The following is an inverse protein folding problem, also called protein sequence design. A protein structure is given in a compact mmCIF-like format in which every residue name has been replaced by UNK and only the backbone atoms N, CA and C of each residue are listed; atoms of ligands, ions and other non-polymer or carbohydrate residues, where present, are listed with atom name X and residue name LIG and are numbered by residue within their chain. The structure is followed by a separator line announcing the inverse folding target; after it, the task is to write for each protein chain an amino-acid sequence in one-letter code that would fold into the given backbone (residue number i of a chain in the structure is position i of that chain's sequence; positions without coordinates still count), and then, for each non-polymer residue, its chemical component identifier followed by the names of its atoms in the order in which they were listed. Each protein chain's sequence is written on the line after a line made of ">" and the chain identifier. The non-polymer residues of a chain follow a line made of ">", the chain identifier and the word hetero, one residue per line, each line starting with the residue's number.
data_IF_729215578049
#
_entry.id   IF_729215578049
#
_cell.length_a   1.000
_cell.length_b   1.000
_cell.length_c   1.000
_cell.angle_alpha   90.00
_cell.angle_beta   90.00
_cell.angle_gamma   90.00
#
_symmetry.space_group_name_H-M   'P 1'
#
loop_
_entity.id
_entity.type
_entity.pdbx_description
1 polymer ?
#
# COMPACT_ATOMS: atom_id res chain seq x y z
N UNK A 1 30.34 -15.82 12.83
CA UNK A 1 30.26 -14.63 13.46
C UNK A 1 28.72 -14.61 13.81
N UNK A 2 28.70 -14.48 15.10
CA UNK A 2 28.00 -14.90 16.28
C UNK A 2 26.52 -13.79 15.79
N UNK A 3 25.93 -13.50 15.21
CA UNK A 3 24.76 -12.36 15.09
C UNK A 3 23.77 -12.28 16.76
N UNK A 4 24.08 -11.28 17.57
CA UNK A 4 23.50 -11.57 18.93
C UNK A 4 22.18 -11.46 18.82
N UNK A 5 21.52 -12.39 19.70
CA UNK A 5 20.32 -12.90 20.14
C UNK A 5 19.11 -11.24 20.15
N UNK A 6 19.80 -10.63 20.35
CA UNK A 6 19.02 -9.28 20.59
C UNK A 6 18.67 -8.80 19.15
N UNK A 7 19.20 -9.00 17.91
CA UNK A 7 18.91 -8.49 16.79
C UNK A 7 17.90 -9.47 16.40
N UNK A 8 17.65 -10.19 16.83
CA UNK A 8 16.62 -11.13 16.15
C UNK A 8 15.02 -10.80 16.77
N UNK A 9 15.26 -10.50 18.17
CA UNK A 9 13.77 -10.17 18.78
C UNK A 9 13.33 -8.59 18.59
N UNK A 10 14.48 -8.15 17.85
CA UNK A 10 13.84 -6.47 17.08
C UNK A 10 13.07 -6.60 15.62
N UNK A 11 13.19 -7.78 15.33
CA UNK A 11 12.53 -8.39 13.89
C UNK A 11 11.02 -8.44 14.17
N UNK A 12 11.25 -9.08 15.60
CA UNK A 12 9.63 -9.65 15.76
C UNK A 12 9.08 -8.49 16.08
N UNK A 13 9.23 -7.34 16.34
CA UNK A 13 8.20 -6.09 16.45
C UNK A 13 7.60 -5.19 15.20
N UNK A 14 8.68 -5.33 14.10
CA UNK A 14 8.14 -4.75 13.03
C UNK A 14 7.95 -5.68 11.71
N UNK A 15 6.48 -5.12 11.39
CA UNK A 15 5.64 -5.21 10.28
C UNK A 15 5.76 -4.38 9.20
N UNK A 16 6.38 -4.89 7.87
CA UNK A 16 6.33 -4.23 6.74
C UNK A 16 5.13 -4.36 5.78
N UNK A 17 4.17 -3.39 6.01
CA UNK A 17 3.11 -2.89 4.91
C UNK A 17 3.39 -2.60 3.79
N UNK A 18 4.41 -2.43 3.45
CA UNK A 18 4.26 -1.54 1.93
C UNK A 18 5.74 -2.72 1.34
N UNK A 19 4.89 -3.69 0.58
CA UNK A 19 6.25 -4.38 0.14
C UNK A 19 5.64 -4.78 -1.17
N UNK A 20 6.97 -5.17 -2.00
CA UNK A 20 6.37 -5.04 -3.82
C UNK A 20 6.72 -6.36 -4.22
N UNK A 21 6.34 -6.80 -4.95
CA UNK A 21 6.83 -8.08 -5.09
C UNK A 21 7.08 -8.10 -6.71
N UNK A 22 7.27 -9.40 -7.18
CA UNK A 22 7.82 -9.22 -8.43
C UNK A 22 6.67 -8.86 -9.63
N UNK A 23 4.81 -8.78 -9.12
CA UNK A 23 4.29 -8.34 -10.02
C UNK A 23 4.04 -6.36 -10.16
N UNK A 24 5.28 -5.89 -9.18
CA UNK A 24 5.19 -4.46 -8.96
C UNK A 24 6.45 -4.32 -10.73
N UNK A 25 5.96 -4.72 -12.07
CA UNK A 25 6.54 -4.01 -12.86
C UNK A 25 8.28 -2.97 -12.44
N UNK A 26 9.09 -3.32 -13.04
CA UNK A 26 10.22 -2.40 -12.76
C UNK A 26 10.34 -2.03 -11.43
N UNK A 27 9.79 -2.21 -10.09
CA UNK A 27 10.07 -2.08 -9.16
C UNK A 27 10.27 -2.81 -7.85
N UNK A 28 9.83 -4.21 -7.95
CA UNK A 28 9.77 -5.55 -7.20
C UNK A 28 10.67 -6.30 -7.94
N UNK A 29 11.21 -6.77 -7.31
CA UNK A 29 12.38 -8.31 -7.47
C UNK A 29 11.76 -9.40 -7.01
N UNK A 30 10.51 -9.22 -5.74
CA UNK A 30 10.98 -10.19 -4.74
C UNK A 30 9.80 -11.24 -5.23
N UNK A 31 10.27 -12.57 -5.11
CA UNK A 31 9.36 -13.31 -5.53
C UNK A 31 8.50 -13.50 -4.12
N UNK A 32 7.16 -14.15 -4.16
CA UNK A 32 6.74 -14.77 -3.48
C UNK A 32 6.75 -15.77 -2.19
N UNK A 33 7.46 -16.49 -3.40
CA UNK A 33 7.86 -17.94 -2.44
C UNK A 33 9.20 -17.44 -1.76
N UNK A 34 10.03 -16.87 -2.09
CA UNK A 34 11.22 -16.35 -1.23
C UNK A 34 10.52 -15.27 -0.11
N UNK A 35 9.66 -14.45 -0.43
CA UNK A 35 8.74 -14.19 0.59
C UNK A 35 8.42 -14.81 1.79
N UNK A 36 7.43 -16.06 1.53
CA UNK A 36 7.27 -17.14 2.36
C UNK A 36 8.12 -17.84 3.21
N UNK A 37 9.46 -18.13 2.42
CA UNK A 37 10.83 -18.55 3.00
C UNK A 37 11.11 -17.85 4.10
N UNK A 38 11.28 -16.13 3.67
CA UNK A 38 11.94 -15.67 4.44
C UNK A 38 11.28 -15.20 6.11
N UNK A 39 9.46 -15.19 5.77
CA UNK A 39 8.44 -15.23 6.53
C UNK A 39 9.02 -16.07 8.19
N UNK A 40 8.69 -17.65 7.50
CA UNK A 40 9.19 -18.73 8.12
C UNK A 40 10.08 -18.68 9.02
N UNK A 41 11.46 -18.91 7.67
CA UNK A 41 12.92 -18.53 9.07
C UNK A 41 12.90 -17.27 10.26
N UNK A 42 12.24 -16.10 9.36
CA UNK A 42 12.36 -15.20 10.65
C UNK A 42 11.15 -15.16 11.35
N UNK A 43 10.55 -15.96 11.40
CA UNK A 43 8.82 -16.06 12.39
C UNK A 43 8.08 -14.42 12.30
N UNK A 44 8.52 -14.13 10.94
CA UNK A 44 7.49 -12.89 10.55
C UNK A 44 6.20 -12.81 11.01
N UNK A 45 5.07 -12.05 12.26
CA UNK A 45 3.94 -12.37 12.53
C UNK A 45 3.06 -11.67 11.25
N UNK A 46 3.12 -10.75 10.60
CA UNK A 46 2.46 -9.96 9.94
C UNK A 46 3.32 -9.70 8.43
N UNK A 47 2.97 -9.62 7.08
CA UNK A 47 3.44 -8.87 5.93
C UNK A 47 2.81 -8.34 4.99
N UNK A 48 2.84 -6.95 4.49
CA UNK A 48 1.88 -6.36 3.70
C UNK A 48 2.88 -6.03 2.32
N UNK A 49 1.67 -6.89 1.50
CA UNK A 49 2.13 -6.69 0.09
C UNK A 49 1.26 -5.21 -0.45
N UNK A 50 1.74 -4.31 -1.45
CA UNK A 50 1.23 -3.00 -1.80
C UNK A 50 1.92 -2.77 -3.24
N UNK A 51 1.22 -3.81 -4.31
CA UNK A 51 2.23 -3.91 -5.55
C UNK A 51 1.19 -2.84 -6.25
N UNK A 52 2.07 -2.14 -7.48
CA UNK A 52 1.71 -0.44 -7.82
C UNK A 52 0.66 -0.94 -8.97
N UNK A 53 -0.27 -0.31 -8.95
CA UNK A 53 -1.17 -0.10 -10.14
C UNK A 53 -1.49 -1.93 -10.38
N UNK A 54 -1.44 -3.17 -9.50
CA UNK A 54 -2.27 -3.89 -9.55
C UNK A 54 -2.76 -5.14 -8.09
N UNK A 55 -3.22 -5.79 -7.86
CA UNK A 55 -3.18 -6.91 -7.11
C UNK A 55 -3.27 -8.46 -7.61
N UNK A 56 -2.13 -8.27 -8.86
CA UNK A 56 -2.43 -9.76 -9.56
C UNK A 56 -1.50 -10.94 -8.46
N UNK A 57 -0.66 -10.60 -7.82
CA UNK A 57 0.15 -11.47 -6.62
C UNK A 57 -0.60 -11.29 -5.59
N UNK A 58 -2.11 -10.65 -5.07
CA UNK A 58 -2.80 -11.01 -4.03
C UNK A 58 -3.27 -12.61 -3.40
N UNK A 59 -3.73 -13.04 -4.60
CA UNK A 59 -4.02 -14.85 -4.05
C UNK A 59 -3.49 -15.17 -3.78
N UNK A 60 -1.47 -15.74 -4.72
CA UNK A 60 -0.82 -16.03 -4.08
C UNK A 60 0.04 -15.87 -3.34
N UNK A 61 0.09 -14.28 -2.95
CA UNK A 61 0.79 -13.50 -1.01
C UNK A 61 -0.14 -14.48 -0.22
N UNK A 62 -1.33 -14.25 -0.29
CA UNK A 62 -2.56 -14.75 0.67
C UNK A 62 -2.06 -15.94 0.69
N UNK A 63 -1.84 -16.96 -0.09
CA UNK A 63 -2.10 -18.52 -0.03
C UNK A 63 -0.94 -18.94 0.75
N UNK A 64 0.33 -18.35 0.13
CA UNK A 64 1.84 -18.52 0.61
C UNK A 64 1.87 -18.12 1.96
N UNK A 65 1.67 -16.83 2.14
CA UNK A 65 2.05 -16.02 2.91
C UNK A 65 1.33 -16.69 4.10
N UNK A 66 0.19 -17.25 4.34
CA UNK A 66 -0.23 -18.25 5.63
C UNK A 66 -0.25 -19.29 5.89
N UNK A 67 0.32 -20.09 4.63
CA UNK A 67 1.07 -21.86 5.33
C UNK A 67 2.51 -20.82 6.02
N UNK A 68 2.84 -20.26 5.63
CA UNK A 68 3.82 -19.70 6.61
C UNK A 68 3.79 -19.72 7.86
N UNK A 69 2.82 -19.30 8.43
CA UNK A 69 2.23 -19.08 9.79
C UNK A 69 2.24 -17.48 9.62
N UNK A 70 2.43 -16.86 8.38
CA UNK A 70 2.27 -15.20 8.62
C UNK A 70 1.26 -14.76 8.54
N UNK A 71 0.45 -12.98 9.15
CA UNK A 71 -0.54 -13.39 8.41
C UNK A 71 -0.46 -12.19 7.45
N UNK A 72 -1.61 -12.60 6.04
CA UNK A 72 -0.85 -11.59 5.06
C UNK A 72 -1.78 -10.29 5.23
N UNK A 73 -1.31 -9.18 5.08
CA UNK A 73 -2.01 -8.08 4.49
C UNK A 73 -2.16 -7.37 3.08
N UNK A 74 -3.17 -7.31 2.76
CA UNK A 74 -3.26 -6.92 1.33
C UNK A 74 -3.47 -5.55 1.03
N UNK A 75 -3.04 -5.09 0.17
CA UNK A 75 -2.94 -3.22 -0.66
C UNK A 75 -2.36 -3.70 -1.92
N UNK A 76 -2.35 -1.97 -2.41
CA UNK A 76 -2.33 -1.79 -3.67
C UNK A 76 -1.67 -0.27 -3.47
N UNK A 77 -0.73 0.10 -4.62
CA UNK A 77 -0.36 1.48 -4.49
C UNK A 77 -1.22 1.55 -6.16
N UNK A 78 -2.29 2.94 -5.99
CA UNK A 78 -3.19 3.61 -6.83
C UNK A 78 -2.37 5.35 -7.15
N UNK A 79 -2.25 5.79 -7.95
CA UNK A 79 -2.21 7.23 -8.16
C UNK A 79 -3.71 8.28 -8.33
N UNK A 80 -3.80 8.69 -7.92
CA UNK A 80 -4.65 10.15 -7.17
C UNK A 80 -4.99 11.46 -7.68
N UNK A 81 -5.33 11.80 -8.36
CA UNK A 81 -5.30 13.79 -8.81
C UNK A 81 -6.03 14.28 -7.96
N UNK A 82 -5.37 15.39 -7.82
CA UNK A 82 -5.74 16.26 -6.77
C UNK A 82 -5.35 18.10 -7.83
N UNK A 83 -6.31 18.60 -7.65
CA UNK A 83 -5.75 20.11 -8.21
C UNK A 83 -4.58 19.97 -9.32
N UNK A 84 -4.52 18.94 -10.48
CA UNK A 84 -3.32 18.66 -11.40
C UNK A 84 -2.16 18.12 -11.12
N UNK A 85 -2.17 17.61 -9.93
CA UNK A 85 -0.92 16.55 -9.39
C UNK A 85 -1.29 15.59 -8.86
N UNK A 86 -0.89 14.50 -9.81
CA UNK A 86 -0.66 13.00 -9.47
C UNK A 86 0.22 12.52 -8.93
N UNK A 87 -0.14 11.83 -8.01
CA UNK A 87 0.63 11.18 -6.64
C UNK A 87 0.22 9.68 -6.31
N UNK A 88 1.08 8.60 -6.24
CA UNK A 88 0.64 7.65 -5.57
C UNK A 88 -0.18 7.55 -4.17
N UNK A 89 -1.12 7.14 -4.07
CA UNK A 89 -1.31 6.57 -2.28
C UNK A 89 -1.03 5.09 -2.46
N UNK A 90 -0.45 4.51 -1.16
CA UNK A 90 -0.46 3.32 -1.30
C UNK A 90 -2.06 3.03 0.14
N UNK A 91 -3.03 1.79 -0.60
CA UNK A 91 -4.58 1.41 0.01
C UNK A 91 -4.04 0.49 0.56
N UNK A 92 -4.54 0.05 2.01
CA UNK A 92 -4.49 -1.56 2.70
C UNK A 92 -5.93 -1.86 3.16
N UNK A 93 -6.40 -2.55 2.74
CA UNK A 93 -7.72 -3.62 3.42
C UNK A 93 -8.10 -4.00 4.64
N UNK A 94 -8.56 -3.19 5.26
CA UNK A 94 -9.08 -4.02 6.98
C UNK A 94 -9.90 -4.94 6.71
N UNK A 95 -10.30 -5.15 6.16
CA UNK A 95 -12.07 -6.05 5.83
C UNK A 95 -12.07 -6.69 4.04
N UNK A 96 -13.01 -7.08 4.21
CA UNK A 96 -13.14 -8.32 3.05
C UNK A 96 -14.12 -6.90 2.10
N UNK A 97 -14.47 -6.14 2.84
CA UNK A 97 -15.42 -4.68 2.13
C UNK A 97 -14.24 -4.14 1.31
N UNK A 98 -13.22 -3.45 1.91
CA UNK A 98 -12.26 -2.69 2.13
C UNK A 98 -11.22 -3.24 0.69
N UNK A 99 -11.39 -4.31 0.55
CA UNK A 99 -9.97 -5.37 -0.68
C UNK A 99 -11.21 -5.12 -1.66
N UNK A 100 -12.73 -5.36 -1.27
CA UNK A 100 -13.37 -5.29 -3.12
C UNK A 100 -13.49 -3.46 -3.30
N UNK A 101 -13.47 -2.13 -2.22
CA UNK A 101 -13.11 -1.02 -2.73
C UNK A 101 -11.89 -1.09 -3.09
N UNK A 102 -11.18 -1.23 -2.95
CA UNK A 102 -9.72 -1.30 -3.57
C UNK A 102 -9.84 -2.03 -4.94
N UNK A 103 -10.20 -2.98 -5.29
CA UNK A 103 -10.53 -3.98 -6.56
C UNK A 103 -11.02 -2.51 -7.63
N UNK A 104 -12.47 -2.37 -6.90
CA UNK A 104 -12.95 -0.93 -7.55
C UNK A 104 -12.21 -0.34 -7.93
N UNK A 105 -11.72 0.25 -7.60
CA UNK A 105 -10.10 1.70 -7.06
C UNK A 105 -9.51 1.35 -8.43
N UNK A 106 -8.92 0.01 -8.34
CA UNK A 106 -7.71 -0.33 -9.24
C UNK A 106 -8.90 -0.14 -10.89
N UNK A 107 -9.58 -0.96 -10.89
CA UNK A 107 -10.42 -1.10 -11.98
C UNK A 107 -10.66 0.47 -12.81
N UNK A 108 -11.11 1.16 -11.57
CA UNK A 108 -11.40 2.19 -12.19
C UNK A 108 -10.43 3.56 -12.38
N UNK A 109 -9.11 3.34 -12.10
CA UNK A 109 -8.24 3.73 -12.51
C UNK A 109 -7.34 3.81 -13.83
N UNK A 110 -8.00 2.21 -14.35
CA UNK A 110 -7.82 2.08 -15.58
C UNK A 110 -8.86 2.21 -16.77
N UNK A 111 -10.25 2.13 -16.88
CA UNK A 111 -11.31 2.11 -17.69
C UNK A 111 -11.69 3.64 -17.87
N UNK A 112 -11.55 4.74 -16.71
CA UNK A 112 -11.90 5.84 -16.79
C UNK A 112 -10.70 6.79 -17.48
N UNK A 113 -10.26 6.26 -17.36
CA UNK A 113 -8.95 7.66 -18.03
C UNK A 113 -9.06 6.80 -19.57
N UNK A 114 -9.34 8.18 -20.53
CA UNK A 114 -9.46 7.94 -22.01
C UNK A 114 -8.10 8.55 -22.57
N UNK A 115 -7.45 8.82 -22.14
CA UNK A 115 -6.05 9.61 -22.73
C UNK A 115 -4.60 8.69 -22.00
N UNK A 116 -4.26 8.95 -22.95
CA UNK A 116 -2.50 8.71 -22.93
C UNK A 116 -1.78 8.81 -21.62
N UNK A 117 -2.50 9.60 -20.62
CA UNK A 117 -2.28 9.62 -19.25
C UNK A 117 -2.31 8.47 -18.03
N UNK A 118 -0.92 8.66 -17.28
CA UNK A 118 -1.24 7.72 -16.18
C UNK A 118 -2.44 7.43 -15.60
N UNK A 119 -2.40 5.96 -15.20
CA UNK A 119 -3.85 5.58 -14.65
C UNK A 119 -4.06 6.52 -13.22
N UNK A 120 -5.03 7.01 -13.38
CA UNK A 120 -5.15 7.33 -11.98
C UNK A 120 -6.74 7.37 -11.42
N UNK A 121 -7.26 7.83 -10.01
CA UNK A 121 -8.61 8.14 -9.79
C UNK A 121 -8.67 9.46 -8.97
N UNK A 122 -9.82 10.25 -9.31
CA UNK A 122 -9.76 11.74 -8.80
C UNK A 122 -10.04 11.40 -7.28
N UNK A 123 -9.29 12.26 -6.48
CA UNK A 123 -9.13 12.13 -5.03
C UNK A 123 -10.82 11.72 -3.80
N UNK A 124 -11.73 12.79 -4.54
CA UNK A 124 -13.27 12.21 -4.13
C UNK A 124 -13.17 10.58 -4.09
N UNK A 125 -13.08 9.98 -5.20
CA UNK A 125 -13.25 8.75 -5.32
C UNK A 125 -12.55 7.85 -3.98
N UNK A 126 -11.58 8.21 -3.49
CA UNK A 126 -11.24 8.23 -2.12
C UNK A 126 -12.27 8.55 -1.06
N UNK A 127 -12.14 9.83 -0.72
CA UNK A 127 -12.93 10.17 0.14
C UNK A 127 -14.44 9.62 -0.05
N UNK A 128 -15.29 8.93 -0.71
CA UNK A 128 -16.72 8.33 -0.92
C UNK A 128 -16.57 6.72 -0.36
N UNK A 129 -15.59 6.60 -0.14
CA UNK A 129 -15.20 5.02 0.22
C UNK A 129 -15.18 4.92 2.10
N UNK A 130 -16.19 4.03 2.50
CA UNK A 130 -16.44 3.82 3.52
C UNK A 130 -14.93 3.45 4.14
N UNK A 131 -14.42 3.48 6.17
CA UNK A 131 -13.40 3.38 6.77
C UNK A 131 -13.13 2.26 7.08
N UNK A 132 -13.25 1.04 5.61
CA UNK A 132 -12.49 -0.19 6.15
C UNK A 132 -11.15 -0.20 4.89
N UNK A 133 -10.57 0.70 4.86
CA UNK A 133 -9.65 0.80 4.16
C UNK A 133 -8.37 2.17 4.85
N UNK A 134 -7.31 1.44 5.15
CA UNK A 134 -5.90 2.13 5.90
C UNK A 134 -5.66 3.14 4.35
N UNK A 135 -5.21 4.71 4.47
CA UNK A 135 -4.89 5.07 4.02
C UNK A 135 -3.35 5.51 3.80
N UNK A 136 -2.00 5.22 3.60
CA UNK A 136 -0.86 6.01 3.78
C UNK A 136 -0.31 6.85 3.07
N UNK A 137 0.23 7.90 3.89
CA UNK A 137 0.63 9.16 2.72
C UNK A 137 1.83 9.41 1.53
N UNK A 138 1.89 8.03 1.47
CA UNK A 138 2.94 7.99 0.32
C UNK A 138 4.38 8.34 0.89
N UNK A 139 5.40 8.38 -0.14
CA UNK A 139 7.02 9.19 0.31
C UNK A 139 6.95 10.37 -0.42
N UNK A 140 7.79 11.48 -0.38
CA UNK A 140 8.43 12.07 -0.95
C UNK A 140 7.28 12.16 -2.31
N UNK A 141 7.27 11.03 -3.37
CA UNK A 141 6.82 11.09 -4.43
C UNK A 141 5.59 10.59 -4.41
N UNK A 142 4.87 10.71 -3.04
CA UNK A 142 3.35 10.59 -3.01
C UNK A 142 2.45 11.55 -2.97
N UNK A 143 0.83 11.53 -3.67
CA UNK A 143 0.28 12.55 -3.50
C UNK A 143 0.90 13.71 -2.80
N UNK A 144 0.56 13.56 -1.43
CA UNK A 144 0.72 14.37 -0.31
C UNK A 144 1.99 14.99 -0.52
N UNK A 145 3.68 14.59 -0.77
CA UNK A 145 4.87 14.92 -0.78
C UNK A 145 4.69 15.66 -2.48
N UNK A 146 4.10 15.59 -2.95
CA UNK A 146 4.28 16.40 -5.07
C UNK A 146 3.29 17.41 -4.05
N UNK A 147 2.85 17.59 -3.94
CA UNK A 147 1.26 18.56 -3.27
C UNK A 147 2.60 19.72 -2.24
N UNK A 148 2.82 18.89 -1.35
CA UNK A 148 3.90 20.06 -0.28
C UNK A 148 4.90 20.80 -1.21
N UNK A 149 5.61 19.75 -2.58
CA UNK A 149 6.47 20.59 -3.24
C UNK A 149 6.03 21.82 -4.15
N UNK A 150 4.80 21.47 -4.43
CA UNK A 150 4.33 22.63 -5.13
C UNK A 150 4.02 23.77 -4.19
N UNK A 151 2.84 22.99 -3.74
CA UNK A 151 2.17 24.34 -2.89
C UNK A 151 1.97 23.36 -1.43
N UNK A 152 2.58 23.95 -0.55
CA UNK A 152 2.40 24.00 0.96
C UNK A 152 1.04 24.25 1.75
N UNK A 153 0.54 24.98 1.18
CA UNK A 153 -0.91 25.46 1.85
C UNK A 153 -1.89 24.15 1.70
N UNK A 154 -1.78 23.93 0.26
CA UNK A 154 -2.66 22.85 -0.42
C UNK A 154 -2.29 21.45 -0.08
N UNK A 155 -1.17 21.34 0.58
CA UNK A 155 -0.74 19.80 1.28
C UNK A 155 -1.28 19.66 2.55
N UNK A 156 -0.99 20.95 3.47
CA UNK A 156 -1.60 20.92 4.77
C UNK A 156 -3.17 20.46 5.28
N UNK A 157 -4.00 21.25 3.90
CA UNK A 157 -5.49 21.79 3.85
C UNK A 157 -6.18 19.57 3.37
N UNK A 158 -5.22 19.22 2.53
CA UNK A 158 -5.36 17.70 2.15
C UNK A 158 -5.12 16.52 3.35
N UNK A 159 -4.18 17.27 4.04
CA UNK A 159 -4.02 16.09 5.37
C UNK A 159 -4.85 16.31 6.57
N UNK A 160 -5.52 17.20 6.80
CA UNK A 160 -6.92 17.57 7.51
C UNK A 160 -7.52 16.85 7.44
N UNK A 161 -8.36 16.71 5.90
CA UNK A 161 -9.54 16.44 4.88
C UNK A 161 -9.83 14.66 5.07
N UNK A 162 -8.28 14.19 5.06
CA UNK A 162 -7.78 12.72 4.46
C UNK A 162 -7.30 11.55 5.54
N UNK A 163 -6.55 12.14 6.48
CA UNK A 163 -6.14 11.49 7.29
C UNK A 163 -6.97 11.29 8.89
N UNK A 164 -7.58 10.28 9.12
CA UNK A 164 -8.43 10.26 10.59
C UNK A 164 -7.18 10.46 11.60
N UNK A 165 -7.12 11.20 12.16
CA UNK A 165 -6.56 11.39 13.08
C UNK A 165 -6.42 10.82 14.10
N UNK A 166 -5.98 9.78 14.08
CA UNK A 166 -5.69 8.94 14.94
C UNK A 166 -5.06 9.45 16.30
N UNK A 167 -6.10 9.77 17.60
CA UNK A 167 -5.19 10.18 18.37
C UNK A 167 -3.91 9.09 18.71
N UNK A 168 -2.95 9.90 19.00
CA UNK A 168 -1.89 9.00 19.62
C UNK A 168 -1.80 8.94 21.00
N UNK A 169 -2.10 7.59 21.44
CA UNK A 169 -2.69 7.34 22.74
C UNK A 169 -0.59 6.82 22.94
#
# INVERSE_FOLDING_TARGET
>A
MVISNQSMESYNKFNHIKVHSQYSICEGALKIDELSSFCKKRKIKALGLSDTFNLCGALEFSENISKSGTQPILGTQINFKHNNVIGTIPLIAKSENGYKSIIQLSSKSFLENKDLDEPHCEIDDLLNISGDIIVLSGSLNGLIGTLFEKDKTSAVSYTHLTLPTTPYV
#
